data_IF_202276158558
#
_entry.id   IF_202276158558
#
_cell.length_a   1.000
_cell.length_b   1.000
_cell.length_c   1.000
_cell.angle_alpha   90.00
_cell.angle_beta   90.00
_cell.angle_gamma   90.00
#
_symmetry.space_group_name_H-M   'P 1'
#
loop_
_entity.id
_entity.type
_entity.pdbx_description
1 polymer ?
#
# COMPACT_ATOMS: atom_id res chain seq x y z
N UNK A 1 -5.04 -3.90 13.42
CA UNK A 1 -4.92 -4.68 12.41
C UNK A 1 -3.81 -4.87 12.40
N UNK A 2 -3.77 -6.29 12.23
CA UNK A 2 -2.57 -7.33 11.64
C UNK A 2 -2.36 -7.78 10.18
N UNK A 3 -2.31 -7.44 9.39
CA UNK A 3 -1.82 -8.09 7.63
C UNK A 3 -1.27 -9.54 8.48
N UNK A 4 -1.24 -10.41 7.30
CA UNK A 4 -0.92 -11.35 7.33
C UNK A 4 0.74 -11.45 7.10
N UNK A 5 0.57 -11.03 5.58
CA UNK A 5 2.05 -10.21 4.65
C UNK A 5 1.88 -9.39 4.18
N UNK A 6 2.33 -7.70 4.14
CA UNK A 6 2.91 -7.50 3.43
C UNK A 6 4.00 -7.37 2.56
N UNK A 7 3.70 -6.78 0.81
CA UNK A 7 4.23 -6.72 0.01
C UNK A 7 4.73 -5.28 -0.53
N UNK A 8 6.00 -5.22 -0.34
CA UNK A 8 7.03 -3.72 -1.09
C UNK A 8 7.78 -4.28 -1.95
N UNK A 9 7.64 -3.10 -3.09
CA UNK A 9 9.01 -2.77 -4.01
C UNK A 9 10.15 -2.88 -4.11
N UNK A 10 10.68 -3.88 -4.25
CA UNK A 10 12.08 -3.41 -4.21
C UNK A 10 13.16 -2.33 -4.73
N UNK A 11 13.99 -1.60 -4.37
CA UNK A 11 14.29 -0.30 -5.17
C UNK A 11 13.42 1.10 -4.96
N UNK A 12 12.30 0.63 -4.30
CA UNK A 12 11.29 1.97 -4.81
C UNK A 12 11.65 2.86 -3.12
N UNK A 13 11.89 4.02 -3.63
CA UNK A 13 12.23 4.99 -2.35
C UNK A 13 11.22 5.15 -1.46
N UNK A 14 10.13 5.23 -1.74
CA UNK A 14 8.72 5.12 -1.17
C UNK A 14 8.58 3.65 -0.35
N UNK A 15 8.93 2.49 -1.09
CA UNK A 15 8.63 1.18 0.18
C UNK A 15 9.87 1.26 1.25
N UNK A 16 10.68 1.56 0.97
CA UNK A 16 11.71 1.90 1.94
C UNK A 16 11.38 2.56 3.14
N UNK A 17 11.08 4.04 2.91
CA UNK A 17 10.40 5.00 3.88
C UNK A 17 8.87 4.55 4.89
N UNK A 18 8.51 3.40 4.25
CA UNK A 18 6.99 2.88 4.86
C UNK A 18 7.68 1.81 5.52
N UNK A 19 8.72 1.00 5.24
CA UNK A 19 9.16 -0.25 5.94
C UNK A 19 8.98 -1.18 7.30
N UNK A 20 8.85 0.11 7.95
CA UNK A 20 8.92 0.22 9.46
C UNK A 20 7.69 -0.03 10.16
N UNK A 21 6.95 0.78 9.05
CA UNK A 21 5.21 0.69 9.65
C UNK A 21 4.37 -0.49 8.74
N UNK A 22 5.12 -1.20 7.84
CA UNK A 22 4.74 -2.36 7.11
C UNK A 22 4.94 -3.65 8.58
N UNK A 23 6.37 -3.40 8.65
CA UNK A 23 6.67 -4.49 10.04
C UNK A 23 5.40 -3.74 11.28
N UNK A 24 5.33 -3.19 11.69
CA UNK A 24 4.52 -3.22 12.68
C UNK A 24 3.30 -3.25 12.28
N UNK A 25 2.68 -3.22 10.84
CA UNK A 25 1.32 -3.74 10.93
C UNK A 25 0.98 -5.00 10.12
N UNK A 26 1.97 -6.11 9.97
CA UNK A 26 2.21 -7.40 9.52
C UNK A 26 2.93 -8.10 10.43
N UNK A 27 2.36 -9.64 10.30
CA UNK A 27 3.27 -10.86 10.85
C UNK A 27 4.73 -10.77 10.09
N UNK A 28 4.47 -9.95 8.54
CA UNK A 28 5.72 -10.72 7.58
C UNK A 28 5.79 -9.54 6.50
N UNK A 29 6.93 -9.19 6.36
CA UNK A 29 7.06 -7.67 5.32
C UNK A 29 7.96 -8.74 3.98
N UNK A 30 7.61 -9.16 2.92
CA UNK A 30 8.03 -9.37 1.32
C UNK A 30 8.60 -8.33 0.73
N UNK A 31 9.60 -7.94 0.32
CA UNK A 31 10.25 -7.57 -0.84
C UNK A 31 9.86 -8.42 -1.88
N UNK A 32 9.13 -7.73 -3.12
CA UNK A 32 9.04 -8.21 -4.19
C UNK A 32 9.53 -7.20 -5.20
N UNK A 33 10.08 -7.73 -6.68
CA UNK A 33 10.73 -6.95 -7.60
C UNK A 33 9.31 -6.72 -8.75
N UNK A 34 9.25 -5.44 -9.25
CA UNK A 34 8.58 -5.00 -10.11
C UNK A 34 8.76 -5.83 -11.70
N UNK A 35 9.18 -6.63 -11.83
CA UNK A 35 9.71 -7.57 -13.20
C UNK A 35 9.23 -8.79 -13.02
N UNK A 36 8.30 -9.49 -11.97
CA UNK A 36 7.84 -10.10 -11.85
C UNK A 36 6.40 -9.77 -12.25
N UNK A 37 5.21 -10.66 -12.54
CA UNK A 37 3.83 -10.23 -12.41
C UNK A 37 3.43 -11.47 -11.25
N UNK A 38 4.61 -11.90 -10.74
CA UNK A 38 4.63 -13.19 -9.05
C UNK A 38 3.66 -12.34 -7.93
N UNK A 39 4.32 -11.22 -8.02
CA UNK A 39 3.11 -10.21 -6.90
C UNK A 39 1.81 -10.40 -7.14
N UNK A 40 1.28 -10.66 -8.01
CA UNK A 40 -0.43 -10.32 -8.45
C UNK A 40 -1.44 -12.01 -7.97
N UNK A 41 -0.42 -13.01 -8.51
CA UNK A 41 -0.90 -13.96 -7.55
C UNK A 41 -0.70 -14.54 -6.27
N UNK A 42 0.24 -13.58 -5.90
CA UNK A 42 0.99 -14.21 -3.92
C UNK A 42 -0.06 -13.14 -3.63
N UNK A 43 -0.75 -12.14 -4.32
CA UNK A 43 -1.55 -10.72 -2.79
C UNK A 43 -2.92 -11.14 -3.25
N UNK A 44 -3.45 -10.67 -2.17
CA UNK A 44 -5.33 -10.99 -2.09
C UNK A 44 -5.81 -9.26 -2.60
N UNK A 45 -4.91 -8.31 -2.20
CA UNK A 45 -5.41 -6.63 -1.93
C UNK A 45 -4.18 -6.10 -2.22
N UNK A 46 -4.68 -4.74 -2.66
CA UNK A 46 -3.68 -3.65 -3.47
C UNK A 46 -4.36 -2.27 -2.36
N UNK A 47 -3.15 -2.00 -1.54
CA UNK A 47 -3.03 -0.39 -0.69
C UNK A 47 -2.32 0.48 -1.64
N UNK A 48 -2.97 1.66 -1.78
CA UNK A 48 -2.07 2.59 -2.64
C UNK A 48 -2.14 3.36 -2.24
N UNK A 49 -0.68 4.07 -1.86
CA UNK A 49 -1.13 5.79 -0.88
C UNK A 49 -0.56 6.88 -2.19
N UNK A 50 -1.12 7.91 -2.01
CA UNK A 50 -0.76 8.94 -2.97
C UNK A 50 -0.65 10.79 -2.24
N UNK A 51 -0.87 11.64 -3.10
CA UNK A 51 -0.83 12.80 -2.85
C UNK A 51 -1.70 13.48 -3.66
N UNK A 52 -2.85 14.13 -3.26
CA UNK A 52 -3.67 14.70 -3.82
C UNK A 52 -4.94 13.84 -5.30
N UNK A 53 -4.57 12.67 -4.29
CA UNK A 53 -5.47 11.45 -5.53
C UNK A 53 -4.60 10.92 -6.56
N UNK A 54 -3.84 11.76 -7.18
CA UNK A 54 -2.42 11.64 -8.12
C UNK A 54 -2.15 10.44 -7.93
N UNK A 55 -1.71 9.61 -9.30
CA UNK A 55 -1.12 8.44 -9.01
C UNK A 55 -0.38 8.22 -10.15
N UNK A 56 0.55 7.59 -10.49
CA UNK A 56 1.42 7.52 -11.51
C UNK A 56 0.93 6.76 -12.38
N UNK A 57 1.48 6.46 -13.91
CA UNK A 57 1.16 5.86 -14.84
C UNK A 57 1.20 4.11 -14.45
N UNK A 58 2.45 3.81 -13.57
CA UNK A 58 2.88 2.42 -13.19
C UNK A 58 1.07 1.99 -12.57
N UNK A 59 1.83 3.02 -11.53
CA UNK A 59 0.71 2.63 -10.15
C UNK A 59 -0.98 2.21 -10.81
N UNK A 60 -0.97 2.88 -12.00
CA UNK A 60 -2.49 3.23 -12.65
C UNK A 60 -3.12 1.85 -13.27
N UNK A 61 -1.77 1.62 -13.99
CA UNK A 61 -1.28 0.14 -14.39
C UNK A 61 -1.71 -1.43 -13.41
N UNK A 62 -1.14 -1.36 -12.66
CA UNK A 62 -1.10 -2.36 -11.59
C UNK A 62 -2.55 -2.22 -10.53
N UNK A 63 -3.52 -1.28 -10.76
CA UNK A 63 -4.72 -1.15 -10.43
C UNK A 63 -5.74 -1.69 -11.07
N UNK A 64 -5.50 -1.54 -12.55
CA UNK A 64 -6.12 -1.78 -13.42
C UNK A 64 -6.20 -3.49 -13.74
N UNK A 65 -5.08 -4.07 -13.55
CA UNK A 65 -4.52 -5.25 -12.83
C UNK A 65 -6.08 -6.15 -11.99
N UNK A 66 -5.76 -5.09 -10.60
CA UNK A 66 -6.79 -5.54 -9.32
C UNK A 66 -8.26 -5.57 -9.53
N UNK A 67 -9.00 -4.17 -10.53
CA UNK A 67 -9.91 -4.26 -10.69
C UNK A 67 -10.35 -5.01 -11.42
N UNK A 68 -9.69 -5.63 -12.77
CA UNK A 68 -9.50 -7.34 -13.43
C UNK A 68 -10.09 -7.62 -12.93
N UNK A 69 -9.37 -8.25 -11.52
CA UNK A 69 -9.26 -9.41 -10.98
C UNK A 69 -10.51 -9.41 -9.92
N UNK A 70 -11.02 -8.31 -9.66
CA UNK A 70 -11.82 -8.51 -8.41
C UNK A 70 -11.33 -8.31 -7.46
N UNK A 71 -10.03 -8.01 -7.39
CA UNK A 71 -9.25 -7.85 -5.80
C UNK A 71 -9.38 -6.45 -5.12
N UNK A 72 -9.59 -6.12 -3.87
CA UNK A 72 -10.03 -5.13 -3.19
C UNK A 72 -8.89 -4.13 -2.94
N UNK A 73 -9.08 -2.86 -3.61
CA UNK A 73 -8.29 -1.78 -3.18
C UNK A 73 -9.29 -0.82 -2.99
N UNK A 74 -7.60 -0.59 -2.15
CA UNK A 74 -7.91 0.92 -1.11
C UNK A 74 -6.85 1.89 -1.67
N UNK A 75 -7.25 3.44 -1.50
CA UNK A 75 -6.64 4.58 -1.34
C UNK A 75 -6.53 5.44 -0.36
N UNK A 76 -4.89 5.57 0.03
CA UNK A 76 -5.08 6.85 1.40
C UNK A 76 -4.46 8.13 0.73
N UNK A 77 -4.99 8.99 0.50
CA UNK A 77 -4.59 10.01 0.31
C UNK A 77 -3.97 10.57 1.97
N UNK A 78 -2.05 10.71 1.25
CA UNK A 78 -1.41 11.19 2.72
C UNK A 78 -1.82 12.75 2.83
N UNK A 79 -2.07 13.43 2.24
CA UNK A 79 -2.99 15.37 2.71
C UNK A 79 -4.27 15.13 3.06
N UNK A 80 -4.93 14.17 2.98
CA UNK A 80 -6.06 13.53 3.85
C UNK A 80 -6.22 13.68 5.14
N UNK A 81 -7.21 14.05 5.99
CA UNK A 81 -7.00 13.63 7.69
C UNK A 81 -6.30 12.10 7.54
N UNK A 82 -5.45 12.32 8.87
CA UNK A 82 -5.01 11.12 9.47
C UNK A 82 -5.48 9.97 10.16
N UNK A 83 -6.34 11.13 11.17
CA UNK A 83 -7.41 9.55 11.60
C UNK A 83 -7.70 8.44 11.10
N UNK A 84 -8.63 9.50 9.63
CA UNK A 84 -9.89 8.96 8.64
C UNK A 84 -8.67 7.94 8.11
N UNK A 85 -8.19 8.48 7.42
CA UNK A 85 -7.14 7.57 6.80
C UNK A 85 -6.79 6.13 7.46
N UNK A 86 -6.34 5.85 8.80
CA UNK A 86 -6.16 4.85 9.72
C UNK A 86 -7.49 3.87 9.83
N UNK A 87 -8.34 5.05 9.98
CA UNK A 87 -9.57 4.23 10.50
C UNK A 87 -10.11 3.66 9.60
N UNK A 88 -10.01 4.04 8.25
CA UNK A 88 -10.82 3.68 6.89
C UNK A 88 -9.87 2.29 6.74
N UNK A 89 -8.53 2.81 7.23
CA UNK A 89 -7.78 1.44 6.72
C UNK A 89 -7.98 -0.21 7.61
N UNK A 90 -7.69 0.45 8.58
CA UNK A 90 -8.71 -0.78 9.44
C UNK A 90 -9.93 -1.15 9.01
N UNK A 91 -11.07 -0.72 8.92
CA UNK A 91 -12.56 -0.98 8.29
C UNK A 91 -12.17 -1.93 7.33
N UNK A 92 -11.33 -1.09 5.94
CA UNK A 92 -10.99 -1.97 4.83
C UNK A 92 -10.62 -3.13 4.94
N UNK A 93 -9.54 -3.14 5.48
CA UNK A 93 -8.71 -4.57 6.02
C UNK A 93 -10.09 -5.56 6.83
N UNK A 94 -10.38 -5.49 7.74
CA UNK A 94 -11.33 -6.56 8.37
C UNK A 94 -12.67 -6.76 7.26
N UNK A 95 -13.23 -5.63 6.54
CA UNK A 95 -14.38 -5.37 5.75
C UNK A 95 -14.21 -6.85 4.59
N UNK A 96 -12.74 -6.93 3.97
CA UNK A 96 -12.49 -7.29 2.58
C UNK A 96 -11.53 -9.03 3.41
N UNK A 97 -11.04 -9.17 4.79
CA UNK A 97 -10.43 -10.15 4.88
C UNK A 97 -9.32 -9.84 4.19
N UNK A 98 -8.82 -8.75 4.10
CA UNK A 98 -7.41 -8.75 3.50
C UNK A 98 -6.16 -9.57 4.04
N UNK A 99 -5.39 -10.01 3.53
CA UNK A 99 -4.37 -10.65 4.34
C UNK A 99 -3.26 -10.54 3.66
N UNK A 100 -2.89 -10.74 2.37
CA UNK A 100 -1.81 -10.47 1.49
C UNK A 100 -1.46 -9.08 0.51
N UNK A 101 -1.08 -7.97 1.18
CA UNK A 101 -1.61 -6.80 0.93
C UNK A 101 0.10 -6.31 0.32
N UNK A 102 -0.66 -5.84 -1.10
CA UNK A 102 0.80 -5.24 -1.65
C UNK A 102 0.27 -3.86 -1.78
N UNK A 103 1.47 -3.46 -0.89
CA UNK A 103 1.25 -1.00 -0.69
C UNK A 103 2.53 -1.03 -1.92
N UNK A 104 1.57 0.23 -2.17
CA UNK A 104 2.52 1.10 -3.84
C UNK A 104 1.99 2.50 -3.31
N UNK A 105 3.10 3.43 -3.80
CA UNK A 105 3.15 4.75 -3.93
C UNK A 105 4.33 4.99 -4.35
N UNK A 106 3.97 6.63 -4.87
CA UNK A 106 5.06 7.15 -5.76
C UNK A 106 6.18 7.21 -4.81
N UNK A 107 7.28 7.94 -5.71
CA UNK A 107 8.78 8.20 -5.17
C UNK A 107 8.56 9.69 -4.28
N UNK A 108 8.05 10.49 -5.42
CA UNK A 108 7.55 11.48 -4.45
C UNK A 108 7.38 12.09 -3.00
N UNK A 109 6.54 10.94 -2.64
CA UNK A 109 5.67 10.81 -1.56
C UNK A 109 6.42 11.00 -0.26
N UNK A 110 7.50 10.50 -0.72
CA UNK A 110 9.05 10.39 0.21
C UNK A 110 8.83 11.94 0.87
N UNK A 111 9.14 12.82 0.06
CA UNK A 111 9.09 14.19 -0.02
C UNK A 111 8.07 15.07 1.15
N UNK A 112 6.79 14.32 1.02
CA UNK A 112 6.02 14.78 1.91
C UNK A 112 5.81 14.68 3.26
N UNK A 113 6.21 15.51 4.37
CA UNK A 113 5.95 15.38 5.63
C UNK A 113 5.15 14.75 6.61
N UNK A 114 3.55 14.53 5.35
CA UNK A 114 2.73 13.81 6.08
C UNK A 114 3.00 12.60 5.76
N UNK A 115 3.57 11.75 5.06
CA UNK A 115 4.15 10.49 5.07
C UNK A 115 4.59 10.00 6.59
N UNK A 116 5.64 10.92 7.03
CA UNK A 116 6.09 10.20 8.49
C UNK A 116 5.02 10.35 9.60
N UNK A 117 3.96 10.88 9.50
CA UNK A 117 2.79 10.69 10.87
C UNK A 117 2.48 9.70 10.57
N UNK A 118 2.42 8.90 8.81
CA UNK A 118 1.45 7.41 9.00
C UNK A 118 2.22 6.54 9.35
N UNK A 119 3.86 6.93 8.90
CA UNK A 119 5.03 6.21 9.58
C UNK A 119 4.88 5.36 11.29
N UNK A 120 4.99 6.50 11.85
CA UNK A 120 4.27 6.62 12.96
C UNK A 120 2.94 6.14 13.89
N UNK A 121 2.34 5.94 13.15
CA UNK A 121 0.62 5.29 13.12
C UNK A 121 0.16 4.26 13.44
#
# INVERSE_FOLDING_TARGET
>A
MKAETIFLLTGNKFSNAISAWATARAGEVVQVSDKLPDFFDRTDSLLIFNQNQELTPEIQEIKKAYDKQQKPVHKIDINGTLMVGVANLDLWVETNKCRRILVLGGEELVSNLNLERYSNS
#
